data_IF_101015489694
#
_entry.id   IF_101015489694
#
_cell.length_a   1.000
_cell.length_b   1.000
_cell.length_c   1.000
_cell.angle_alpha   90.00
_cell.angle_beta   90.00
_cell.angle_gamma   90.00
#
_symmetry.space_group_name_H-M   'P 1'
#
loop_
_entity.id
_entity.type
_entity.pdbx_description
1 polymer ?
#
# COMPACT_ATOMS: atom_id res chain seq x y z
N UNK A 1 17.49 -4.84 -13.33
CA UNK A 1 17.16 -4.68 -14.57
C UNK A 1 15.47 -3.19 -14.31
N UNK A 2 15.60 -2.36 -14.30
CA UNK A 2 14.47 -1.59 -13.67
C UNK A 2 14.09 -1.28 -15.02
N UNK A 3 12.53 -1.89 -14.69
CA UNK A 3 11.73 -1.92 -15.95
C UNK A 3 10.74 -0.08 -15.45
N UNK A 4 11.26 0.30 -15.84
CA UNK A 4 10.29 1.85 -15.82
C UNK A 4 9.20 2.17 -16.17
N UNK A 5 8.17 1.68 -15.79
CA UNK A 5 6.70 1.80 -15.72
C UNK A 5 6.46 2.87 -16.36
N UNK A 6 5.45 2.72 -17.83
CA UNK A 6 5.10 4.13 -18.18
C UNK A 6 3.57 4.47 -17.17
N UNK A 7 4.24 5.80 -16.89
CA UNK A 7 3.62 7.13 -15.90
C UNK A 7 1.71 6.72 -16.34
N UNK A 8 1.74 6.72 -17.90
CA UNK A 8 0.14 6.86 -18.81
C UNK A 8 -0.53 5.68 -18.20
N UNK A 9 0.74 4.28 -18.00
CA UNK A 9 -0.02 3.04 -17.80
C UNK A 9 -1.01 3.30 -16.25
N UNK A 10 -0.67 4.12 -15.51
CA UNK A 10 -0.70 3.70 -14.17
C UNK A 10 -1.70 4.76 -13.54
N UNK A 11 -2.59 4.14 -12.58
CA UNK A 11 -3.73 4.77 -12.05
C UNK A 11 -3.14 6.07 -11.50
N UNK A 12 -1.93 5.89 -10.48
CA UNK A 12 -1.72 7.57 -9.89
C UNK A 12 -0.71 8.23 -10.98
N UNK A 13 -0.84 8.24 -12.13
CA UNK A 13 -0.11 8.81 -12.84
C UNK A 13 1.03 9.35 -12.74
N UNK A 14 2.46 8.86 -11.98
CA UNK A 14 3.50 9.14 -11.56
C UNK A 14 3.01 10.10 -10.10
N UNK A 15 1.86 10.42 -9.45
CA UNK A 15 2.13 11.03 -8.42
C UNK A 15 3.00 11.46 -6.94
N UNK A 16 3.68 12.23 -6.73
CA UNK A 16 4.63 11.60 -5.76
C UNK A 16 4.25 11.64 -4.47
N UNK A 17 2.82 11.85 -4.23
CA UNK A 17 2.48 11.27 -3.34
C UNK A 17 2.07 10.20 -3.18
N UNK A 18 2.00 9.15 -3.80
CA UNK A 18 1.39 8.02 -3.55
C UNK A 18 2.65 6.98 -4.15
N UNK A 19 2.62 5.47 -4.13
CA UNK A 19 3.56 4.79 -4.06
C UNK A 19 3.21 3.89 -5.59
N UNK A 20 4.20 3.10 -5.91
CA UNK A 20 4.29 2.31 -7.30
C UNK A 20 5.26 1.62 -6.69
N UNK A 21 5.21 0.51 -7.15
CA UNK A 21 5.81 -1.20 -6.76
C UNK A 21 5.29 -2.24 -7.68
N UNK A 22 6.63 -2.37 -8.53
CA UNK A 22 6.39 -3.15 -9.70
C UNK A 22 6.60 -4.88 -9.48
N UNK A 23 5.63 -5.82 -9.80
CA UNK A 23 6.13 -7.13 -8.83
C UNK A 23 6.05 -8.00 -10.86
N UNK A 24 6.35 -9.63 -10.50
CA UNK A 24 6.35 -10.30 -11.12
C UNK A 24 5.93 -11.52 -10.34
N UNK A 25 4.97 -11.99 -10.87
CA UNK A 25 4.09 -13.17 -10.61
C UNK A 25 5.56 -14.21 -10.37
N UNK A 26 6.12 -14.80 -9.48
CA UNK A 26 6.66 -16.09 -9.49
C UNK A 26 6.37 -17.28 -9.25
N UNK A 27 7.36 -18.72 -10.12
CA UNK A 27 6.36 -19.96 -9.88
C UNK A 27 6.39 -20.06 -8.80
N UNK A 28 6.79 -19.91 -7.56
CA UNK A 28 6.69 -20.33 -6.13
C UNK A 28 5.58 -19.11 -5.71
N UNK A 29 5.31 -18.43 -5.64
CA UNK A 29 4.45 -17.31 -5.46
C UNK A 29 2.58 -17.41 -6.11
N UNK A 30 2.79 -18.79 -7.39
CA UNK A 30 1.35 -19.33 -7.43
C UNK A 30 0.82 -20.29 -6.63
N UNK A 31 -0.73 -20.22 -7.19
CA UNK A 31 -1.29 -21.40 -6.54
C UNK A 31 -1.44 -22.74 -7.12
N UNK A 32 -2.31 -23.72 -7.25
CA UNK A 32 -2.47 -24.95 -8.27
C UNK A 32 -3.15 -24.20 -9.42
N UNK A 33 -3.74 -23.28 -9.54
CA UNK A 33 -4.08 -22.99 -10.90
C UNK A 33 -3.18 -21.97 -11.62
N UNK A 34 -2.02 -21.60 -11.06
CA UNK A 34 -0.96 -20.83 -12.15
C UNK A 34 -1.31 -19.43 -11.64
N UNK A 35 -2.24 -19.00 -11.05
CA UNK A 35 -2.31 -17.85 -10.73
C UNK A 35 -1.52 -17.15 -9.00
N UNK A 36 -1.16 -15.91 -8.93
CA UNK A 36 -0.34 -15.43 -7.73
C UNK A 36 -1.51 -15.64 -6.74
N UNK A 37 -1.30 -16.52 -5.52
CA UNK A 37 -1.77 -16.49 -4.38
C UNK A 37 -2.07 -15.25 -3.42
N UNK A 38 -3.53 -15.76 -2.59
CA UNK A 38 -4.03 -14.55 -1.97
C UNK A 38 -3.14 -14.27 -1.02
N UNK A 39 -2.37 -15.36 -0.42
CA UNK A 39 -1.34 -15.17 0.60
C UNK A 39 -0.02 -13.84 0.02
N UNK A 40 0.37 -14.60 -0.48
CA UNK A 40 1.68 -13.79 -1.72
C UNK A 40 1.13 -12.71 -1.98
N UNK A 41 0.01 -12.25 -2.72
CA UNK A 41 -0.89 -10.52 -2.68
C UNK A 41 -0.69 -9.86 -1.67
N UNK A 42 -1.20 -10.35 -0.49
CA UNK A 42 -1.49 -9.66 0.75
C UNK A 42 -0.41 -9.46 1.48
N UNK A 43 0.56 -10.26 1.43
CA UNK A 43 1.87 -9.93 2.17
C UNK A 43 2.61 -8.71 1.05
N UNK A 44 2.49 -8.60 -0.30
CA UNK A 44 2.79 -7.47 -0.94
C UNK A 44 1.73 -6.43 -0.85
N UNK A 45 0.85 -6.29 -0.77
CA UNK A 45 0.02 -4.97 -0.42
C UNK A 45 0.60 -4.67 0.73
N UNK A 46 0.61 -5.68 1.81
CA UNK A 46 1.32 -4.87 3.26
C UNK A 46 2.79 -4.41 3.01
N UNK A 47 3.69 -4.55 2.48
CA UNK A 47 5.04 -4.17 2.09
C UNK A 47 4.90 -3.01 1.77
N UNK A 48 4.38 -2.95 0.46
CA UNK A 48 4.07 -1.39 -0.29
C UNK A 48 3.15 -0.69 0.76
N UNK A 49 2.55 -0.90 1.47
CA UNK A 49 2.30 0.15 2.77
C UNK A 49 3.09 0.61 3.32
N UNK A 50 4.00 -0.85 4.06
CA UNK A 50 5.67 -0.02 5.38
C UNK A 50 6.24 0.97 4.29
N UNK A 51 6.73 0.68 2.68
CA UNK A 51 7.23 1.23 2.22
C UNK A 51 7.14 2.61 1.82
N UNK A 52 5.93 2.74 1.15
CA UNK A 52 5.34 4.10 0.95
C UNK A 52 5.48 4.91 2.11
N UNK A 53 4.99 4.14 3.25
CA UNK A 53 4.98 4.48 4.55
C UNK A 53 6.15 5.59 4.93
N UNK A 54 7.53 5.02 4.93
CA UNK A 54 8.22 4.44 5.15
C UNK A 54 9.18 5.79 4.29
N UNK A 55 9.10 6.37 2.72
CA UNK A 55 9.37 7.00 1.77
C UNK A 55 8.78 8.60 2.48
N UNK A 56 7.49 8.45 3.27
CA UNK A 56 6.92 9.78 3.90
C UNK A 56 7.43 10.30 4.94
N UNK A 57 7.91 9.11 6.18
CA UNK A 57 8.52 9.39 6.90
C UNK A 57 8.29 9.09 8.16
N UNK A 58 7.07 8.34 8.21
CA UNK A 58 5.87 7.25 8.77
C UNK A 58 6.29 5.91 8.62
N UNK A 59 6.71 4.98 7.89
CA UNK A 59 7.52 3.66 8.11
C UNK A 59 7.78 3.37 9.52
N UNK A 60 8.03 2.12 9.72
CA UNK A 60 7.91 1.10 11.45
C UNK A 60 9.39 1.83 12.17
N UNK A 61 10.09 1.79 11.44
CA UNK A 61 11.72 2.73 11.75
C UNK A 61 11.21 3.76 12.22
N UNK A 62 10.65 5.41 11.89
CA UNK A 62 10.27 6.00 11.70
C UNK A 62 9.28 5.98 13.56
N UNK A 63 8.55 5.30 13.27
CA UNK A 63 7.89 4.88 14.14
C UNK A 63 7.92 4.26 15.87
N UNK A 64 8.98 3.47 15.43
CA UNK A 64 9.65 3.20 16.73
C UNK A 64 10.68 4.13 17.51
N UNK A 65 11.22 4.78 16.93
CA UNK A 65 11.93 6.09 17.37
C UNK A 65 10.76 7.04 18.20
N UNK A 66 9.64 7.15 17.68
CA UNK A 66 8.91 8.09 18.50
C UNK A 66 7.90 7.23 19.25
N UNK A 67 8.06 6.05 19.66
CA UNK A 67 7.48 5.06 20.69
C UNK A 67 6.00 5.02 20.04
N UNK A 68 5.72 4.96 18.27
CA UNK A 68 4.56 4.08 17.97
C UNK A 68 4.73 3.32 17.16
N UNK A 69 3.18 3.03 16.99
CA UNK A 69 3.06 1.79 16.24
C UNK A 69 1.98 1.60 15.24
N UNK A 70 2.11 1.57 14.06
CA UNK A 70 0.63 1.16 12.94
C UNK A 70 0.18 -0.44 13.27
N UNK A 71 -1.03 -0.69 13.60
CA UNK A 71 -1.88 -1.53 13.60
C UNK A 71 -2.70 -1.68 12.82
N UNK A 72 -2.90 -2.88 11.57
CA UNK A 72 -3.84 -3.42 10.84
C UNK A 72 -5.41 -3.53 11.66
N UNK A 73 -6.13 -2.51 11.45
CA UNK A 73 -7.36 -2.79 11.78
C UNK A 73 -8.47 -3.39 11.07
N UNK A 74 -8.02 -3.49 9.67
CA UNK A 74 -8.87 -3.98 8.70
C UNK A 74 -8.46 -3.95 6.90
N UNK A 75 -8.59 -4.96 6.37
CA UNK A 75 -7.83 -5.39 5.20
C UNK A 75 -9.04 -5.74 4.06
N UNK A 76 -9.12 -4.90 3.18
CA UNK A 76 -10.29 -5.61 1.82
C UNK A 76 -9.75 -5.95 0.86
N UNK A 77 -9.63 -6.86 -0.12
CA UNK A 77 -9.17 -7.14 -0.95
C UNK A 77 -10.36 -7.99 -1.85
N UNK A 78 -10.60 -7.12 -3.37
CA UNK A 78 -11.35 -7.32 -4.40
C UNK A 78 -10.56 -7.25 -5.63
N UNK A 79 -10.95 -8.74 -5.81
CA UNK A 79 -9.79 -9.16 -7.34
C UNK A 79 -11.23 -9.85 -8.13
N UNK A 80 -10.89 -8.98 -9.47
CA UNK A 80 -11.87 -9.86 -10.64
C UNK A 80 -11.35 -10.72 -11.24
N UNK A 81 -9.63 -10.45 -11.45
CA UNK A 81 -8.69 -11.21 -12.20
C UNK A 81 -7.39 -11.65 -11.17
N UNK A 82 -6.95 -12.89 -10.84
CA UNK A 82 -5.43 -12.97 -10.11
C UNK A 82 -4.39 -13.06 -11.03
N UNK A 83 -3.54 -12.03 -11.29
CA UNK A 83 -2.45 -12.32 -12.28
C UNK A 83 -1.80 -13.98 -12.31
N UNK A 84 -1.56 -14.35 -13.30
CA UNK A 84 -0.83 -15.86 -14.20
C UNK A 84 0.31 -15.88 -13.87
N UNK A 85 1.17 -16.67 -13.65
CA UNK A 85 2.95 -17.06 -13.52
C UNK A 85 3.30 -16.37 -14.59
N UNK A 86 4.40 -15.47 -14.52
CA UNK A 86 5.10 -14.79 -15.88
C UNK A 86 4.77 -12.85 -15.80
N UNK A 87 3.21 -12.77 -15.40
CA UNK A 87 2.91 -11.74 -16.09
C UNK A 87 3.31 -10.21 -14.82
N UNK A 88 3.69 -9.50 -15.14
CA UNK A 88 4.10 -8.58 -14.93
C UNK A 88 2.70 -7.49 -13.78
N UNK A 89 2.96 -6.91 -12.75
CA UNK A 89 1.55 -6.18 -12.23
C UNK A 89 2.52 -5.19 -11.13
N UNK A 90 1.76 -3.85 -11.27
CA UNK A 90 2.00 -2.29 -9.84
C UNK A 90 0.90 -2.63 -8.93
N UNK A 91 1.17 -2.90 -8.01
CA UNK A 91 0.52 -2.26 -6.65
C UNK A 91 0.96 -0.82 -6.58
N UNK A 92 -0.16 -0.09 -6.88
CA UNK A 92 -0.49 1.40 -6.42
C UNK A 92 -1.13 1.89 -5.05
N UNK A 93 -0.50 2.58 -4.34
CA UNK A 93 -1.05 2.57 -3.19
C UNK A 93 -0.53 4.37 -2.60
N UNK A 94 -1.97 4.52 -1.93
CA UNK A 94 -2.12 5.83 -1.46
C UNK A 94 -2.87 5.97 -0.44
N UNK A 95 -2.77 7.16 0.40
CA UNK A 95 -3.86 7.50 1.82
C UNK A 95 -4.32 8.23 1.10
N UNK A 96 -5.56 7.88 1.22
CA UNK A 96 -6.70 8.61 1.03
C UNK A 96 -7.78 9.35 2.14
N UNK A 97 -7.39 9.39 3.19
CA UNK A 97 -8.21 9.94 4.41
C UNK A 97 -7.01 9.50 6.20
N UNK A 98 -7.30 11.18 6.86
CA UNK A 98 -6.72 10.65 8.00
C UNK A 98 -7.88 11.66 8.44
N UNK A 99 -7.86 10.45 9.99
CA UNK A 99 -9.13 11.29 10.69
C UNK A 99 -8.45 10.33 11.98
N UNK A 100 -8.28 11.52 13.25
CA UNK A 100 -8.03 10.78 14.16
C UNK A 100 -7.05 9.72 14.88
N UNK A 101 -6.93 8.71 15.05
CA UNK A 101 -5.72 7.62 15.11
C UNK A 101 -5.85 7.07 13.69
N UNK A 102 -6.37 7.19 12.65
CA UNK A 102 -6.75 5.78 11.38
C UNK A 102 -5.75 7.11 9.94
N UNK A 103 -5.33 5.63 9.58
CA UNK A 103 -5.54 6.01 8.53
C UNK A 103 -6.26 5.16 7.20
N UNK A 104 -6.74 5.82 6.08
CA UNK A 104 -7.27 4.65 5.08
C UNK A 104 -6.46 4.73 3.97
N UNK A 105 -6.00 3.91 3.84
CA UNK A 105 -4.80 3.81 2.37
C UNK A 105 -5.88 2.52 1.34
N UNK A 106 -5.23 3.27 0.30
CA UNK A 106 -6.21 2.36 -0.95
C UNK A 106 -5.44 1.76 -1.78
N UNK A 107 -5.12 1.01 -2.64
CA UNK A 107 -4.42 -0.02 -3.56
C UNK A 107 -5.26 -0.05 -4.75
N UNK A 108 -4.67 -0.30 -5.87
CA UNK A 108 -5.04 -0.40 -7.12
C UNK A 108 -3.73 -1.72 -7.46
N UNK A 109 -4.36 -2.31 -8.20
CA UNK A 109 -3.35 -3.43 -8.96
C UNK A 109 -3.54 -3.88 -9.91
N UNK A 110 -2.44 -3.24 -11.31
CA UNK A 110 -2.68 -2.91 -12.73
C UNK A 110 -1.65 -3.56 -13.19
N UNK A 111 -2.00 -4.30 -14.86
CA UNK A 111 -0.77 -4.96 -15.36
C UNK A 111 -0.19 -3.66 -15.97
N UNK A 112 0.87 -2.91 -15.92
CA UNK A 112 1.85 -1.91 -16.75
C UNK A 112 1.49 -1.88 -17.44
N UNK A 113 1.51 -2.93 -18.61
CA UNK A 113 2.09 -3.09 -20.21
C UNK A 113 0.06 -2.86 -20.87
N UNK A 114 -0.70 -3.21 -20.09
CA UNK A 114 -1.94 -3.58 -21.23
C UNK A 114 -2.85 -2.64 -20.29
N UNK A 115 -2.71 -1.57 -18.89
CA UNK A 115 -3.65 -0.98 -18.29
C UNK A 115 -4.76 -1.65 -17.48
N UNK A 116 -5.09 -3.01 -17.46
CA UNK A 116 -5.63 -3.77 -16.88
C UNK A 116 -5.65 -3.38 -15.64
N UNK A 117 -6.80 -3.38 -14.78
CA UNK A 117 -6.79 -3.57 -13.80
C UNK A 117 -7.48 -4.59 -13.17
N UNK A 118 -6.46 -5.51 -11.99
CA UNK A 118 -7.00 -6.96 -11.65
C UNK A 118 -7.73 -6.59 -10.44
N UNK A 119 -7.88 -5.48 -9.85
CA UNK A 119 -8.54 -5.11 -8.29
C UNK A 119 -8.08 -4.14 -7.97
N UNK A 120 -8.67 -4.11 -6.56
CA UNK A 120 -8.43 -2.95 -5.62
C UNK A 120 -8.57 -3.72 -4.05
N UNK A 121 -7.80 -2.98 -3.32
CA UNK A 121 -7.46 -3.03 -2.03
C UNK A 121 -8.33 -1.78 -1.06
N UNK A 122 -8.31 -2.15 0.18
CA UNK A 122 -9.11 -1.08 0.96
C UNK A 122 -8.15 -1.59 2.87
N UNK A 123 -7.56 -0.49 3.31
CA UNK A 123 -6.56 -1.10 4.16
C UNK A 123 -6.96 0.17 5.50
N UNK A 124 -7.28 -0.04 7.07
CA UNK A 124 -7.37 1.40 7.72
C UNK A 124 -6.62 0.67 8.65
N UNK A 125 -5.65 1.75 8.67
CA UNK A 125 -4.46 1.88 10.27
C UNK A 125 -5.00 2.58 11.23
N UNK A 126 -4.48 2.50 12.56
CA UNK A 126 -4.31 2.79 13.71
C UNK A 126 -3.46 3.24 14.15
N UNK A 127 -2.71 4.54 14.75
CA UNK A 127 -1.67 4.65 15.43
C UNK A 127 -1.40 4.54 16.81
N UNK A 128 -0.62 3.65 17.53
CA UNK A 128 -0.99 3.61 18.76
C UNK A 128 0.17 3.90 19.57
N UNK A 129 -0.10 4.40 20.49
CA UNK A 129 1.56 4.59 21.44
C UNK A 129 1.72 3.41 21.62
N UNK A 130 2.85 3.14 22.09
CA UNK A 130 3.87 1.76 22.48
C UNK A 130 3.76 1.92 23.88
N UNK A 131 4.18 2.78 24.44
CA UNK A 131 4.14 2.90 25.92
C UNK A 131 2.85 3.11 26.70
N UNK A 132 1.74 3.47 26.45
CA UNK A 132 0.92 3.19 27.08
C UNK A 132 -0.24 2.37 26.28
N UNK A 133 0.17 2.06 25.18
CA UNK A 133 -1.05 1.06 24.52
C UNK A 133 -2.48 2.19 24.12
N UNK A 134 -2.25 3.51 24.17
CA UNK A 134 -3.92 3.93 23.56
C UNK A 134 -3.38 4.48 22.23
N UNK A 135 -4.97 4.88 21.66
CA UNK A 135 -4.50 5.43 20.43
C UNK A 135 -4.25 7.03 20.87
N UNK A 136 -3.75 7.31 19.62
CA UNK A 136 -3.37 8.47 19.25
C UNK A 136 -3.42 9.01 18.09
N UNK A 137 -4.44 10.32 18.31
CA UNK A 137 -4.09 11.40 17.33
C UNK A 137 -3.29 11.83 16.01
N UNK A 138 -3.38 11.51 15.11
CA UNK A 138 -2.37 11.83 13.96
C UNK A 138 -1.92 13.31 14.05
N UNK A 139 -2.83 14.20 14.11
CA UNK A 139 -2.50 15.33 14.18
C UNK A 139 -1.31 15.29 15.36
N UNK A 140 -0.92 14.74 16.27
CA UNK A 140 0.00 14.94 17.34
C UNK A 140 1.51 15.16 16.65
N UNK A 141 1.51 14.08 15.56
CA UNK A 141 2.72 13.75 15.15
C UNK A 141 3.27 15.50 14.35
N UNK A 142 4.73 15.12 14.52
CA UNK A 142 5.37 15.95 13.29
C UNK A 142 4.90 15.94 11.94
N UNK A 143 5.03 17.25 11.37
CA UNK A 143 4.67 17.32 10.31
C UNK A 143 3.18 17.02 9.43
N UNK A 144 2.40 17.81 10.41
CA UNK A 144 1.27 17.27 9.72
C UNK A 144 0.63 16.30 10.26
N UNK A 145 0.94 14.82 10.67
CA UNK A 145 0.70 13.52 10.24
C UNK A 145 -0.09 12.97 9.40
N UNK A 146 0.99 12.91 8.16
CA UNK A 146 1.01 12.23 7.39
C UNK A 146 0.39 12.97 6.28
N UNK A 147 -0.22 14.28 6.25
CA UNK A 147 -1.05 15.03 5.47
C UNK A 147 -0.17 15.22 4.02
N UNK A 148 1.16 15.14 3.69
CA UNK A 148 2.39 15.14 2.38
C UNK A 148 1.74 14.05 1.88
N UNK A 149 1.46 12.55 2.11
CA UNK A 149 0.91 11.99 1.46
C UNK A 149 -0.52 11.87 1.33
N UNK A 150 -1.42 12.18 1.93
CA UNK A 150 -2.95 12.23 1.35
C UNK A 150 -3.38 12.60 -0.31
N UNK A 151 -3.84 11.55 -0.21
CA UNK A 151 -4.60 11.78 -2.31
C UNK A 151 -6.14 11.73 -2.04
N UNK A 152 -6.86 12.62 -1.85
CA UNK A 152 -8.05 12.17 -2.17
C UNK A 152 -8.84 11.87 -3.31
N UNK A 153 -8.82 10.75 -3.12
CA UNK A 153 -9.00 9.99 -4.66
C UNK A 153 -9.66 7.93 -4.41
N UNK A 154 -10.38 8.00 -4.59
CA UNK A 154 -11.48 7.08 -4.50
C UNK A 154 -10.86 6.35 -5.97
#
# INVERSE_FOLDING_TARGET
MHNTIPAENTYLKGDPRGGIFPFVVEPFSEDYTGRLSWHFLGNHLLRCASLHAGQHGFGYDDMQKSHHAWVLSRLVIEMEEMPTTGEHYVIETWVNRIYRQFTDRLFAITNPQTGKVYGYAFSTWALIDTTSRQPMDLAELPNGGFSSALIDKE
#
